data_IF_368226493375
#
_entry.id   IF_368226493375
#
_cell.length_a   1.000
_cell.length_b   1.000
_cell.length_c   1.000
_cell.angle_alpha   90.00
_cell.angle_beta   90.00
_cell.angle_gamma   90.00
#
_symmetry.space_group_name_H-M   'P 1'
#
loop_
_entity.id
_entity.type
_entity.pdbx_description
1 polymer ?
#
# COMPACT_ATOMS: atom_id res chain seq x y z
N UNK A 1 12.89 -7.81 4.47
CA UNK A 1 12.21 -7.01 5.09
C UNK A 1 10.64 -6.81 5.37
N UNK A 2 10.09 -5.94 6.62
CA UNK A 2 8.63 -6.23 6.49
C UNK A 2 7.98 -4.71 6.48
N UNK A 3 7.28 -5.18 5.42
CA UNK A 3 6.62 -3.45 5.02
C UNK A 3 5.23 -3.46 5.68
N UNK A 4 4.65 -2.95 6.38
CA UNK A 4 3.42 -2.38 6.68
C UNK A 4 2.77 -1.19 5.85
N UNK A 5 1.57 -1.20 4.92
CA UNK A 5 0.83 -0.30 4.59
C UNK A 5 -0.39 -0.23 5.22
N UNK A 6 -0.73 1.20 5.93
CA UNK A 6 -2.05 1.15 6.54
C UNK A 6 -2.38 2.62 6.14
N UNK A 7 -2.66 2.82 4.99
CA UNK A 7 -3.24 4.14 4.16
C UNK A 7 -4.84 4.56 4.60
N UNK A 8 -5.25 5.61 4.64
CA UNK A 8 -6.35 6.05 4.72
C UNK A 8 -6.70 6.34 3.71
N UNK A 9 -8.41 6.66 3.17
CA UNK A 9 -8.62 6.83 1.73
C UNK A 9 -8.26 8.22 1.28
N UNK A 10 -8.18 8.64 -0.07
CA UNK A 10 -8.17 9.89 -0.70
C UNK A 10 -9.67 10.43 -0.54
N UNK A 11 -9.93 11.21 -0.01
CA UNK A 11 -11.41 11.75 -0.14
C UNK A 11 -11.94 11.69 -1.78
N UNK A 12 -13.06 11.63 -1.57
CA UNK A 12 -13.54 11.53 -3.30
C UNK A 12 -12.65 11.41 -4.26
N UNK A 13 -11.78 10.29 -4.08
CA UNK A 13 -11.03 9.59 -4.86
C UNK A 13 -10.79 8.47 -4.93
N UNK A 14 -9.86 7.75 -4.40
CA UNK A 14 -9.58 6.20 -4.08
C UNK A 14 -9.82 5.93 -2.34
N UNK A 15 -10.32 4.64 -2.07
CA UNK A 15 -10.74 3.86 -1.23
C UNK A 15 -9.11 3.45 -0.52
N UNK A 16 -9.36 3.92 0.72
CA UNK A 16 -7.75 3.31 1.31
C UNK A 16 -7.18 1.82 0.98
N UNK A 17 -8.23 1.14 0.56
CA UNK A 17 -7.48 -0.22 -0.54
C UNK A 17 -6.60 -0.26 -1.37
N UNK A 18 -7.39 0.80 -2.44
CA UNK A 18 -6.58 1.32 -3.65
C UNK A 18 -5.47 2.19 -3.67
N UNK A 19 -5.56 3.02 -2.65
CA UNK A 19 -4.11 3.81 -1.81
C UNK A 19 -3.31 2.47 -1.83
N UNK A 20 -3.80 1.94 -0.70
CA UNK A 20 -2.36 0.76 -0.13
C UNK A 20 -1.85 -0.10 -1.67
N UNK A 21 -2.79 -0.88 -2.55
CA UNK A 21 -2.30 -1.42 -3.80
C UNK A 21 -1.27 -0.26 -4.46
N UNK A 22 -1.99 0.61 -4.77
CA UNK A 22 -0.93 1.82 -5.41
C UNK A 22 0.66 1.69 -4.54
N UNK A 23 0.45 1.89 -3.72
CA UNK A 23 1.86 2.24 -2.58
C UNK A 23 2.59 0.90 -2.52
N UNK A 24 1.95 -0.36 -2.20
CA UNK A 24 2.55 -1.40 -2.63
C UNK A 24 3.56 -1.57 -4.27
N UNK A 25 2.41 -1.80 -5.05
CA UNK A 25 2.95 -2.03 -6.65
C UNK A 25 4.15 -0.50 -6.41
N UNK A 26 4.13 0.83 -5.96
CA UNK A 26 5.40 1.06 -6.18
C UNK A 26 6.49 0.66 -5.81
N UNK A 27 6.56 0.05 -4.17
CA UNK A 27 7.51 -0.22 -3.51
C UNK A 27 7.83 -1.61 -3.79
N UNK A 28 7.46 -2.56 -5.09
CA UNK A 28 7.66 -3.72 -5.53
C UNK A 28 8.50 -3.58 -6.60
N UNK A 29 8.52 -2.46 -7.44
CA UNK A 29 9.45 -2.10 -8.17
C UNK A 29 11.20 -1.91 -7.53
N UNK A 30 11.36 -1.49 -6.69
CA UNK A 30 12.29 -0.97 -5.82
C UNK A 30 12.65 -2.61 -4.93
N UNK A 31 11.39 -2.93 -3.82
CA UNK A 31 11.99 -3.94 -3.21
C UNK A 31 10.77 -5.04 -3.10
N UNK A 32 11.32 -5.88 -4.41
CA UNK A 32 10.30 -7.12 -5.06
C UNK A 32 10.10 -8.17 -3.67
N UNK A 33 10.93 -8.46 -3.22
CA UNK A 33 10.91 -9.72 -2.14
C UNK A 33 10.98 -9.21 -0.80
N UNK A 34 10.43 -7.74 -0.27
CA UNK A 34 9.85 -7.15 0.30
C UNK A 34 8.22 -7.97 1.17
N UNK A 35 8.02 -8.54 2.36
CA UNK A 35 7.06 -8.63 2.80
C UNK A 35 5.65 -7.67 3.12
N UNK A 36 4.90 -7.43 2.22
CA UNK A 36 3.96 -6.26 1.99
C UNK A 36 2.33 -6.82 3.40
N UNK A 37 2.49 -5.70 4.44
CA UNK A 37 1.34 -6.45 5.35
C UNK A 37 0.29 -5.19 4.70
N UNK A 38 -0.62 -4.83 3.94
CA UNK A 38 -1.81 -4.02 3.57
C UNK A 38 -2.74 -3.80 5.23
N UNK A 39 -2.97 -3.09 5.66
CA UNK A 39 -3.81 -2.63 6.84
C UNK A 39 -4.75 -1.22 6.24
N UNK A 40 -5.69 -1.46 5.15
CA UNK A 40 -5.93 -0.24 5.03
C UNK A 40 -7.48 0.26 6.66
N UNK A 41 -7.26 1.35 6.64
CA UNK A 41 -7.57 2.43 7.73
C UNK A 41 -9.14 2.95 7.06
#
# INVERSE_FOLDING_TARGET
MKIVIAPDSYKESLSASEVAQAIEKGFREIFPDAQYVSLPV
#
